data_IF_022185328694
#
_entry.id   IF_022185328694
#
_cell.length_a   1.000
_cell.length_b   1.000
_cell.length_c   1.000
_cell.angle_alpha   90.00
_cell.angle_beta   90.00
_cell.angle_gamma   90.00
#
_symmetry.space_group_name_H-M   'P 1'
#
loop_
_entity.id
_entity.type
_entity.pdbx_description
1 polymer ?
#
# COMPACT_ATOMS: atom_id res chain seq x y z
N UNK A 1 16.68 -26.91 -6.58
CA UNK A 1 14.76 -26.94 -6.01
C UNK A 1 14.34 -25.02 -6.49
N UNK A 2 13.26 -25.99 -6.91
CA UNK A 2 12.65 -24.45 -7.76
C UNK A 2 10.98 -23.90 -7.48
N UNK A 3 10.86 -22.51 -7.33
CA UNK A 3 9.79 -22.77 -6.28
C UNK A 3 8.49 -22.76 -7.80
N UNK A 4 7.13 -23.38 -7.18
CA UNK A 4 6.46 -24.16 -7.56
C UNK A 4 5.61 -22.50 -8.61
N UNK A 5 5.13 -21.32 -7.40
CA UNK A 5 4.64 -20.21 -8.15
C UNK A 5 5.63 -19.31 -7.19
N UNK A 6 5.93 -18.08 -8.44
CA UNK A 6 6.80 -16.94 -7.87
C UNK A 6 6.03 -15.48 -7.89
N UNK A 7 6.00 -15.15 -6.47
CA UNK A 7 4.44 -13.68 -6.93
C UNK A 7 5.67 -13.07 -6.45
N UNK A 8 5.22 -11.35 -6.66
CA UNK A 8 5.82 -9.89 -6.72
C UNK A 8 4.89 -9.22 -6.23
N UNK A 9 4.97 -8.29 -5.35
CA UNK A 9 4.06 -7.60 -5.09
C UNK A 9 3.94 -5.61 -5.32
N UNK A 10 4.83 -5.53 -6.10
CA UNK A 10 4.79 -4.17 -6.77
C UNK A 10 4.97 -4.45 -8.13
N UNK A 11 4.45 -3.36 -8.78
CA UNK A 11 4.45 -3.45 -10.24
C UNK A 11 6.04 -3.29 -11.11
N UNK A 12 6.71 -2.55 -10.25
CA UNK A 12 7.90 -2.42 -10.44
C UNK A 12 9.18 -3.05 -10.52
N UNK A 13 8.60 -4.86 -9.67
CA UNK A 13 9.13 -5.53 -9.86
C UNK A 13 9.02 -6.56 -10.93
N UNK A 14 7.67 -6.64 -11.82
CA UNK A 14 7.31 -6.98 -13.24
C UNK A 14 8.53 -6.42 -14.22
N UNK A 15 9.41 -6.67 -14.00
CA UNK A 15 10.87 -5.90 -15.08
C UNK A 15 11.05 -7.43 -15.76
N UNK A 16 11.82 -7.01 -17.43
CA UNK A 16 12.58 -7.90 -18.02
C UNK A 16 13.27 -9.18 -17.34
N UNK A 17 13.49 -9.41 -16.11
CA UNK A 17 13.97 -10.44 -15.46
C UNK A 17 12.75 -11.08 -14.64
N UNK A 18 12.00 -11.09 -14.26
CA UNK A 18 11.06 -11.14 -13.88
C UNK A 18 10.57 -12.93 -14.69
N UNK A 19 10.48 -13.88 -13.74
CA UNK A 19 9.95 -15.38 -14.45
C UNK A 19 8.39 -14.99 -15.65
N UNK A 20 8.76 -15.68 -16.62
CA UNK A 20 6.79 -15.13 -17.41
C UNK A 20 5.90 -15.92 -16.56
N UNK A 21 5.86 -16.66 -15.75
CA UNK A 21 5.30 -17.35 -14.58
C UNK A 21 5.18 -16.85 -13.49
N UNK A 22 5.40 -15.26 -13.50
CA UNK A 22 5.72 -14.14 -12.16
C UNK A 22 4.23 -14.09 -12.11
N UNK A 23 3.39 -14.51 -10.78
CA UNK A 23 1.81 -13.73 -10.56
C UNK A 23 1.97 -12.42 -9.74
N UNK A 24 1.65 -10.93 -10.21
CA UNK A 24 1.05 -10.21 -9.18
C UNK A 24 0.52 -10.50 -8.28
N UNK A 25 0.69 -10.08 -7.24
CA UNK A 25 -0.04 -9.98 -5.91
C UNK A 25 -0.11 -8.58 -5.30
N UNK A 26 -1.08 -7.31 -5.14
CA UNK A 26 -1.02 -6.78 -4.36
C UNK A 26 -0.47 -6.79 -2.82
N UNK A 27 0.19 -5.93 -2.69
CA UNK A 27 0.32 -5.52 -0.78
C UNK A 27 -0.95 -5.56 -0.02
N UNK A 28 -1.46 -6.15 0.72
CA UNK A 28 -3.21 -6.26 1.29
C UNK A 28 -2.56 -5.02 2.48
N UNK A 29 -4.17 -4.44 2.87
CA UNK A 29 -3.98 -3.31 4.12
C UNK A 29 -5.23 -3.94 4.69
N UNK A 30 -4.54 -3.95 6.12
CA UNK A 30 -5.67 -4.12 7.27
C UNK A 30 -6.28 -3.03 7.50
N UNK A 31 -7.93 -3.35 6.68
CA UNK A 31 -8.70 -2.07 7.03
C UNK A 31 -9.55 -2.47 8.14
N UNK A 32 -9.06 -2.60 8.93
CA UNK A 32 -10.16 -3.19 10.57
C UNK A 32 -9.02 -2.01 11.08
N UNK A 33 -7.84 -2.06 11.14
CA UNK A 33 -6.47 -1.30 11.96
C UNK A 33 -6.72 0.05 11.01
N UNK A 34 -6.23 0.21 9.94
CA UNK A 34 -6.10 1.09 9.01
C UNK A 34 -7.56 1.44 8.41
N UNK A 35 -8.61 2.58 9.18
CA UNK A 35 -9.22 2.90 8.81
C UNK A 35 -10.02 4.40 9.02
N UNK A 36 -10.51 5.03 8.63
CA UNK A 36 -10.85 6.49 9.06
C UNK A 36 -11.31 6.56 10.26
N UNK A 37 -10.50 7.42 11.69
CA UNK A 37 -11.24 7.12 12.69
C UNK A 37 -11.92 9.24 12.85
N UNK A 38 -13.69 9.01 12.47
CA UNK A 38 -14.52 9.89 12.43
C UNK A 38 -14.24 11.04 13.34
N UNK A 39 -13.77 10.07 14.90
CA UNK A 39 -13.99 10.80 16.30
C UNK A 39 -12.31 11.61 15.91
N UNK A 40 -11.39 12.29 15.49
CA UNK A 40 -10.17 12.54 15.09
C UNK A 40 -9.94 13.81 14.31
N UNK A 41 -10.76 15.20 14.68
CA UNK A 41 -10.20 16.33 13.88
C UNK A 41 -9.01 16.20 13.07
N UNK A 42 -9.22 16.33 12.02
CA UNK A 42 -7.83 16.47 10.74
C UNK A 42 -7.95 17.82 10.84
N UNK A 43 -6.56 17.93 11.06
CA UNK A 43 -5.58 19.41 10.23
C UNK A 43 -5.81 19.66 8.84
N UNK A 44 -6.22 20.54 8.82
CA UNK A 44 -6.46 21.37 7.05
C UNK A 44 -5.20 21.91 6.28
N UNK A 45 -4.95 21.65 5.07
CA UNK A 45 -4.17 21.92 4.47
C UNK A 45 -2.97 21.62 4.89
N UNK A 46 -2.81 20.52 6.02
CA UNK A 46 -1.22 19.59 5.77
C UNK A 46 -1.19 18.51 5.53
N UNK A 47 -0.22 18.14 5.38
CA UNK A 47 0.43 17.02 4.67
C UNK A 47 1.50 16.39 5.80
N UNK A 48 1.60 14.70 6.09
CA UNK A 48 2.65 14.40 6.33
C UNK A 48 3.65 13.67 5.39
N UNK A 49 4.46 13.87 5.89
CA UNK A 49 6.12 12.56 4.72
C UNK A 49 7.03 12.07 5.93
N UNK A 50 7.58 11.05 5.48
CA UNK A 50 8.48 10.22 6.60
C UNK A 50 9.53 10.58 5.76
N UNK A 51 10.36 11.12 6.96
CA UNK A 51 11.88 11.49 6.80
C UNK A 51 12.72 10.63 6.32
N UNK A 52 12.51 9.20 5.45
CA UNK A 52 13.31 8.37 4.85
C UNK A 52 12.68 7.88 3.38
N UNK A 53 13.66 8.00 2.26
CA UNK A 53 13.91 7.72 1.71
C UNK A 53 12.87 8.65 0.48
N UNK A 54 12.86 9.71 1.32
CA UNK A 54 11.95 11.19 0.88
C UNK A 54 13.09 12.04 0.35
N UNK A 55 12.45 12.41 -1.27
CA UNK A 55 13.12 13.32 -1.75
C UNK A 55 12.63 15.11 -1.71
N UNK A 56 13.21 15.58 -0.42
CA UNK A 56 12.65 16.36 0.27
C UNK A 56 12.40 17.88 -0.84
N UNK A 57 13.45 18.02 -1.66
CA UNK A 57 12.82 18.79 -2.45
C UNK A 57 11.79 18.48 -3.58
N UNK A 58 11.50 17.95 -4.19
CA UNK A 58 10.46 17.14 -4.56
C UNK A 58 9.07 17.22 -3.32
N UNK A 59 9.25 16.46 -2.17
CA UNK A 59 7.99 16.44 -1.12
C UNK A 59 7.83 18.15 -1.29
N UNK A 60 8.72 19.44 -0.54
CA UNK A 60 8.75 20.74 -0.65
C UNK A 60 7.54 21.17 -1.85
N UNK A 61 8.47 20.71 -3.14
CA UNK A 61 7.75 21.60 -4.31
C UNK A 61 5.88 21.06 -4.67
N UNK A 62 5.71 19.58 -4.48
CA UNK A 62 4.53 19.33 -4.03
C UNK A 62 3.96 20.02 -3.20
N UNK A 63 3.92 20.00 -1.82
CA UNK A 63 3.28 20.66 -0.90
C UNK A 63 3.15 22.02 -1.29
N UNK A 64 4.10 23.09 -1.71
CA UNK A 64 3.96 24.13 -2.45
C UNK A 64 2.71 24.32 -3.37
N UNK A 65 3.01 23.51 -4.15
CA UNK A 65 1.87 22.95 -5.47
C UNK A 65 0.60 23.68 -5.32
N UNK A 66 0.27 22.16 -4.10
CA UNK A 66 -1.04 22.69 -3.42
C UNK A 66 -1.31 23.30 -2.43
N UNK A 67 -0.44 24.28 -2.25
CA UNK A 67 -0.73 25.04 -0.37
C UNK A 67 -0.82 24.73 0.45
N UNK A 68 0.18 23.17 0.61
CA UNK A 68 0.47 22.83 2.15
C UNK A 68 1.17 23.05 2.86
N UNK A 69 1.16 22.74 4.16
CA UNK A 69 2.01 22.73 5.01
C UNK A 69 2.52 21.29 4.99
N UNK A 70 4.13 21.09 5.18
CA UNK A 70 3.97 19.63 5.69
C UNK A 70 5.13 19.59 6.83
N UNK A 71 4.35 18.73 7.45
CA UNK A 71 5.16 18.14 8.79
C UNK A 71 6.24 16.45 8.59
N UNK A 72 6.79 16.72 8.63
CA UNK A 72 8.40 15.74 8.73
C UNK A 72 8.54 14.57 9.87
N UNK A 73 8.13 13.17 9.83
CA UNK A 73 8.12 12.12 11.09
C UNK A 73 9.44 11.20 10.39
N UNK A 74 9.69 11.04 11.24
CA UNK A 74 10.66 9.78 11.43
C UNK A 74 10.32 8.45 12.11
N UNK A 75 11.03 7.21 11.29
CA UNK A 75 10.38 5.92 12.00
C UNK A 75 10.90 5.15 12.92
N UNK A 76 10.28 4.09 13.24
CA UNK A 76 10.42 3.42 14.29
C UNK A 76 9.30 3.47 15.21
N UNK A 77 8.09 4.03 14.85
CA UNK A 77 6.48 3.86 15.05
C UNK A 77 6.04 2.92 15.40
N UNK A 78 5.30 2.50 16.60
CA UNK A 78 4.50 1.53 16.53
C UNK A 78 3.85 0.94 15.60
N UNK A 79 3.61 0.22 14.94
CA UNK A 79 2.13 0.05 13.92
C UNK A 79 0.90 0.38 13.99
N UNK A 80 0.69 -0.21 15.18
CA UNK A 80 -1.08 -0.18 15.83
C UNK A 80 -1.12 1.71 16.25
N UNK A 81 0.12 2.36 16.53
CA UNK A 81 0.25 3.87 16.64
C UNK A 81 -0.16 4.71 15.22
N UNK A 82 0.11 3.95 14.05
CA UNK A 82 0.74 4.66 12.94
C UNK A 82 -1.20 4.96 12.37
N UNK A 83 -2.10 4.33 12.92
CA UNK A 83 -3.50 4.63 12.14
C UNK A 83 -4.34 6.33 12.79
N UNK A 84 -3.37 6.18 14.47
CA UNK A 84 -3.96 7.44 14.81
C UNK A 84 -3.53 8.68 14.16
N UNK A 85 -2.15 8.61 14.05
CA UNK A 85 -1.26 9.81 13.74
C UNK A 85 -1.65 10.28 12.03
N UNK A 86 -1.64 9.14 11.35
CA UNK A 86 -2.35 9.08 9.78
C UNK A 86 -3.55 9.98 10.19
N UNK A 87 -4.36 9.69 10.59
CA UNK A 87 -5.86 10.30 10.86
C UNK A 87 -5.53 12.05 11.56
N UNK A 88 -4.85 12.51 11.55
CA UNK A 88 -4.57 14.02 12.14
C UNK A 88 -4.55 14.64 10.79
N UNK A 89 -3.98 14.44 9.95
CA UNK A 89 -3.30 14.60 8.74
C UNK A 89 -4.65 14.95 7.12
N UNK A 90 -4.62 15.71 6.60
CA UNK A 90 -5.41 15.60 5.24
C UNK A 90 -4.72 15.08 4.29
N UNK A 91 -3.29 15.31 4.04
CA UNK A 91 -2.12 14.33 3.06
C UNK A 91 -1.69 13.72 3.81
N UNK A 92 -0.92 13.06 2.53
CA UNK A 92 0.46 12.02 2.72
C UNK A 92 1.41 12.85 1.60
N UNK A 93 2.54 12.95 1.58
CA UNK A 93 3.25 12.81 0.56
C UNK A 93 4.09 11.36 0.33
N UNK A 94 4.15 10.97 -0.43
CA UNK A 94 4.88 9.27 -0.88
C UNK A 94 5.91 9.96 -1.05
N UNK A 95 6.63 8.94 -1.19
CA UNK A 95 8.26 8.94 -1.73
C UNK A 95 8.46 8.98 -3.05
N UNK A 96 9.34 9.43 -3.77
CA UNK A 96 9.42 9.53 -5.38
C UNK A 96 9.77 8.31 -5.80
N UNK A 97 10.27 7.55 -5.64
CA UNK A 97 10.75 5.80 -5.55
C UNK A 97 10.54 4.74 -4.99
N UNK A 98 10.36 3.42 -5.38
CA UNK A 98 9.89 3.26 -7.11
C UNK A 98 8.58 3.97 -7.06
N UNK A 99 8.49 4.32 -8.72
CA UNK A 99 7.18 4.40 -9.13
C UNK A 99 5.68 3.57 -8.94
N UNK A 100 5.49 3.39 -7.75
CA UNK A 100 4.23 2.66 -7.16
C UNK A 100 4.50 3.52 -5.70
N UNK A 101 2.88 3.15 -4.94
CA UNK A 101 2.89 3.47 -4.12
C UNK A 101 3.41 3.03 -2.68
N UNK A 102 3.66 3.38 -2.15
CA UNK A 102 4.70 2.45 -1.10
C UNK A 102 3.50 2.15 -0.11
N UNK A 103 3.80 1.15 0.88
CA UNK A 103 2.75 0.62 1.59
C UNK A 103 1.93 1.96 3.02
N UNK A 104 2.88 2.63 3.21
CA UNK A 104 2.21 3.38 4.22
C UNK A 104 1.15 4.63 3.62
N UNK A 105 1.63 4.77 1.84
CA UNK A 105 1.13 5.68 0.97
C UNK A 105 -1.09 5.09 0.96
N UNK A 106 -0.85 3.40 0.98
CA UNK A 106 -1.96 2.78 0.46
C UNK A 106 -2.30 2.80 1.90
N UNK A 107 -1.79 2.39 3.39
CA UNK A 107 -2.30 3.14 4.49
C UNK A 107 -3.02 4.44 5.10
N UNK A 108 -2.24 5.41 4.55
CA UNK A 108 -3.06 6.77 4.31
C UNK A 108 -4.24 6.36 3.77
N UNK A 109 -4.05 6.04 2.29
CA UNK A 109 -5.58 6.10 1.59
C UNK A 109 -6.50 5.28 2.03
N UNK A 110 -6.25 4.63 2.97
CA UNK A 110 -7.22 3.76 4.00
C UNK A 110 -7.96 4.51 5.04
N UNK A 111 -6.79 5.15 6.06
CA UNK A 111 -6.91 6.14 6.38
C UNK A 111 -7.92 7.08 6.26
N UNK A 112 -8.41 7.49 4.89
CA UNK A 112 -9.27 8.54 4.27
C UNK A 112 -8.09 9.53 3.80
N UNK A 113 -6.54 9.61 4.23
CA UNK A 113 -6.05 10.75 3.54
C UNK A 113 -6.06 10.85 2.22
N UNK A 114 -5.35 12.13 1.27
CA UNK A 114 -5.31 12.10 0.02
C UNK A 114 -3.90 12.25 0.36
N UNK A 115 -3.34 11.57 -1.25
CA UNK A 115 -2.29 10.71 -1.43
C UNK A 115 -1.10 12.04 -2.43
N UNK A 116 -0.15 12.33 -2.20
CA UNK A 116 0.57 12.83 -3.32
C UNK A 116 1.58 11.38 -3.69
N UNK A 117 1.47 11.51 -5.18
CA UNK A 117 2.72 10.44 -5.48
C UNK A 117 3.65 11.07 -5.94
N UNK A 118 4.65 9.53 -6.66
CA UNK A 118 6.01 10.21 -7.00
C UNK A 118 6.03 10.98 -8.18
N UNK A 119 4.69 10.94 -9.02
CA UNK A 119 4.89 12.22 -10.39
C UNK A 119 4.14 13.48 -9.88
N UNK A 120 3.41 13.76 -8.10
CA UNK A 120 3.28 14.76 -7.93
C UNK A 120 1.70 15.09 -8.23
N UNK A 121 0.51 13.52 -8.77
CA UNK A 121 -0.56 13.66 -8.97
C UNK A 121 -1.23 13.00 -7.74
N UNK A 122 -2.43 13.34 -6.90
CA UNK A 122 -3.41 13.14 -6.06
C UNK A 122 -4.01 11.94 -6.10
N UNK A 123 -4.06 11.28 -5.41
CA UNK A 123 -4.98 10.04 -5.29
C UNK A 123 -5.88 9.94 -4.00
N UNK A 124 -6.94 9.35 -3.94
CA UNK A 124 -7.56 9.46 -2.80
C UNK A 124 -8.48 7.96 -2.88
N UNK A 125 -8.71 7.27 -1.73
CA UNK A 125 -9.37 6.07 -1.52
C UNK A 125 -8.61 5.21 -1.61
N UNK A 126 -8.55 4.28 -1.01
CA UNK A 126 -7.52 2.66 -0.97
C UNK A 126 -8.47 2.20 -2.20
N UNK A 127 -7.28 1.28 -3.33
CA UNK A 127 -7.77 0.81 -4.59
C UNK A 127 -8.16 -0.43 -4.15
N UNK A 128 -8.86 -0.80 -5.02
CA UNK A 128 -9.70 -1.99 -4.24
C UNK A 128 -9.27 -3.39 -4.26
N UNK A 129 -7.85 -3.54 -5.15
CA UNK A 129 -7.09 -4.84 -5.48
C UNK A 129 -6.15 -4.98 -4.15
N UNK A 130 -6.16 -3.43 -3.19
CA UNK A 130 -5.12 -3.53 -1.69
C UNK A 130 -6.12 -4.23 -0.85
N UNK A 131 -7.23 -4.40 -1.18
CA UNK A 131 -8.68 -4.60 0.18
C UNK A 131 -7.71 -6.59 0.31
N UNK A 132 -7.59 -6.68 1.82
CA UNK A 132 -7.49 -7.96 2.23
C UNK A 132 -8.10 -9.24 2.04
N UNK A 133 -9.67 -8.88 1.56
CA UNK A 133 -10.24 -9.65 1.12
C UNK A 133 -9.77 -10.06 -0.10
N UNK A 134 -9.35 -9.40 -1.24
CA UNK A 134 -8.79 -9.25 -2.68
C UNK A 134 -7.93 -9.95 -2.56
N UNK A 135 -6.82 -9.49 -1.66
CA UNK A 135 -6.04 -10.16 -1.78
C UNK A 135 -5.63 -11.64 -1.17
N UNK A 136 -6.24 -12.01 -0.38
CA UNK A 136 -6.47 -13.04 0.10
C UNK A 136 -7.48 -14.30 -0.83
N UNK A 137 -8.42 -13.75 -1.80
CA UNK A 137 -9.12 -14.34 -3.11
C UNK A 137 -7.84 -15.08 -3.95
N UNK A 138 -6.93 -13.93 -4.21
CA UNK A 138 -6.14 -14.11 -4.98
C UNK A 138 -5.18 -14.97 -4.86
N UNK A 139 -4.35 -15.12 -3.76
CA UNK A 139 -3.53 -16.08 -2.94
C UNK A 139 -4.05 -17.04 -2.53
N UNK A 140 -5.20 -17.37 -2.47
CA UNK A 140 -6.25 -18.76 -2.45
C UNK A 140 -6.16 -19.37 -3.42
N UNK A 141 -6.31 -18.80 -4.87
CA UNK A 141 -6.42 -19.28 -6.43
C UNK A 141 -5.11 -19.84 -6.77
N UNK A 142 -4.00 -19.21 -6.62
CA UNK A 142 -2.91 -19.63 -6.39
C UNK A 142 -2.58 -20.72 -6.15
N UNK A 143 -2.26 -20.92 -4.55
CA UNK A 143 -2.31 -21.81 -3.65
C UNK A 143 -3.25 -23.17 -4.55
N UNK A 144 -4.63 -22.91 -4.37
CA UNK A 144 -5.37 -24.21 -4.79
C UNK A 144 -5.00 -25.05 -6.32
N UNK A 145 -4.25 -23.92 -7.41
CA UNK A 145 -3.95 -24.29 -8.19
C UNK A 145 -2.46 -25.16 -8.22
N UNK A 146 -1.62 -24.76 -7.72
CA UNK A 146 -0.46 -25.34 -7.19
C UNK A 146 -0.79 -26.58 -6.76
N UNK A 147 -1.60 -26.52 -5.50
CA UNK A 147 -2.14 -28.25 -4.97
C UNK A 147 -2.60 -29.09 -5.95
N UNK A 148 -3.71 -28.57 -6.99
CA UNK A 148 -4.29 -29.63 -7.98
C UNK A 148 -2.80 -30.12 -9.25
N UNK A 149 -1.96 -29.22 -9.36
CA UNK A 149 -0.66 -29.64 -10.29
C UNK A 149 -0.18 -31.00 -9.92
N UNK A 150 0.11 -31.20 -8.12
CA UNK A 150 0.81 -31.94 -7.47
C UNK A 150 -0.24 -33.02 -7.01
N UNK A 151 -1.79 -32.68 -6.65
CA UNK A 151 -2.04 -34.13 -6.21
C UNK A 151 -3.39 -34.81 -7.02
N UNK A 152 -2.96 -35.86 -7.74
CA UNK A 152 -4.30 -37.02 -7.68
C UNK A 152 -4.96 -37.10 -6.36
N UNK A 153 -6.69 -36.75 -7.13
CA UNK A 153 -7.55 -36.49 -6.09
C UNK A 153 -7.57 -37.38 -4.61
N UNK A 154 -8.35 -36.37 -3.68
CA UNK A 154 -9.15 -36.81 -3.24
C UNK A 154 -10.20 -35.32 -2.72
N UNK A 155 -11.54 -35.34 -2.81
CA UNK A 155 -12.57 -34.52 -2.55
C UNK A 155 -12.77 -33.95 -1.26
N UNK A 156 -12.51 -32.80 -1.23
CA UNK A 156 -12.72 -32.10 0.16
C UNK A 156 -14.27 -31.67 0.07
N UNK A 157 -15.23 -31.80 0.70
CA UNK A 157 -16.72 -31.99 0.87
C UNK A 157 -16.72 -30.64 1.74
N UNK A 158 -17.11 -29.12 1.24
CA UNK A 158 -17.49 -28.34 2.70
C UNK A 158 -18.49 -29.05 3.68
N UNK A 159 -18.57 -28.67 4.81
CA UNK A 159 -19.46 -28.65 5.71
C UNK A 159 -19.81 -27.23 6.12
#
# INVERSE_FOLDING_TARGET
MWADAILYSTPDLCDSEAPARAVYVPNPVDTELFRRLDSVKRRRNLALAFNHNLDLDRAMHYACRYGLSIELLERGLPYGELPKILNRYEYYIDRTSPKSLSKTALEALACGLKVIRWDGRVVSGLPRDHRPERVAEMIWRIYWRVRQKGISFLPVKFI
#
